data_IF_948719313682
#
_entry.id   IF_948719313682
#
_cell.length_a   1.000
_cell.length_b   1.000
_cell.length_c   1.000
_cell.angle_alpha   90.00
_cell.angle_beta   90.00
_cell.angle_gamma   90.00
#
_symmetry.space_group_name_H-M   'P 1'
#
loop_
_entity.id
_entity.type
_entity.pdbx_description
1 polymer ?
#
# COMPACT_ATOMS: atom_id res chain seq x y z
N UNK A 1 -36.53 2.89 25.12
CA UNK A 1 -36.50 1.59 26.02
C UNK A 1 -37.91 0.53 25.49
N UNK A 2 -38.60 1.36 24.40
CA UNK A 2 -39.53 0.19 23.77
C UNK A 2 -40.75 0.47 24.55
N UNK A 3 -41.47 0.87 25.84
CA UNK A 3 -42.13 0.41 26.73
C UNK A 3 -43.57 1.19 26.18
N UNK A 4 -44.89 0.43 25.85
CA UNK A 4 -45.55 1.13 25.03
C UNK A 4 -46.48 2.41 26.20
N UNK A 5 -46.62 3.21 25.36
CA UNK A 5 -47.87 4.29 26.08
C UNK A 5 -49.04 4.40 25.96
N UNK A 6 -49.83 3.28 27.11
CA UNK A 6 -51.29 3.29 27.47
C UNK A 6 -52.06 4.42 26.73
N UNK A 7 -52.83 4.03 25.54
CA UNK A 7 -53.74 4.81 24.66
C UNK A 7 -53.26 5.60 24.05
N UNK A 8 -52.05 5.77 23.29
CA UNK A 8 -51.68 5.90 22.55
C UNK A 8 -51.32 6.08 21.25
N UNK A 9 -51.22 5.75 20.20
CA UNK A 9 -51.63 5.61 18.50
C UNK A 9 -50.12 5.05 18.27
N UNK A 10 -50.20 3.46 18.12
CA UNK A 10 -48.80 2.89 17.54
C UNK A 10 -48.92 2.88 16.07
N UNK A 11 -47.89 2.87 15.11
CA UNK A 11 -47.59 2.09 13.90
C UNK A 11 -46.69 1.16 13.92
N UNK A 12 -47.23 -0.41 13.55
CA UNK A 12 -46.33 -1.24 13.88
C UNK A 12 -45.36 -1.52 12.10
N UNK A 13 -44.43 -1.11 12.05
CA UNK A 13 -43.71 -1.72 11.10
C UNK A 13 -43.09 -2.81 11.39
N UNK A 14 -43.08 -3.76 10.66
CA UNK A 14 -43.07 -5.06 10.18
C UNK A 14 -41.11 -4.94 10.00
N UNK A 15 -40.79 -5.87 10.60
CA UNK A 15 -39.46 -5.91 10.16
C UNK A 15 -38.97 -6.32 8.63
N UNK A 16 -38.02 -5.87 8.00
CA UNK A 16 -37.78 -6.55 7.12
C UNK A 16 -36.69 -7.32 6.90
N UNK A 17 -36.53 -8.35 6.16
CA UNK A 17 -35.36 -9.09 6.40
C UNK A 17 -34.26 -8.04 5.32
N UNK A 18 -32.87 -8.28 5.83
CA UNK A 18 -32.11 -7.70 5.07
C UNK A 18 -31.63 -8.48 3.65
N UNK A 19 -30.20 -8.30 3.22
CA UNK A 19 -29.76 -8.66 2.13
C UNK A 19 -28.68 -9.66 2.61
N UNK A 20 -28.41 -10.77 2.06
CA UNK A 20 -27.43 -11.62 1.94
C UNK A 20 -26.52 -10.39 1.51
N UNK A 21 -24.81 -10.56 1.87
CA UNK A 21 -23.54 -10.58 1.36
C UNK A 21 -22.82 -11.96 0.78
N UNK A 22 -22.80 -12.06 -0.30
CA UNK A 22 -21.41 -13.33 -0.74
C UNK A 22 -20.34 -12.59 -1.22
N UNK A 23 -18.95 -13.11 -0.26
CA UNK A 23 -17.74 -12.86 -0.50
C UNK A 23 -17.01 -13.33 -0.52
N UNK A 24 -15.86 -12.85 -1.81
CA UNK A 24 -14.59 -13.87 -2.01
C UNK A 24 -13.98 -14.48 -1.08
N UNK A 25 -14.17 -14.14 0.41
CA UNK A 25 -13.53 -14.53 1.70
C UNK A 25 -13.45 -16.18 1.82
N UNK A 26 -11.87 -16.69 1.96
CA UNK A 26 -11.84 -18.29 2.31
C UNK A 26 -11.71 -18.65 3.26
N UNK A 27 -12.81 -18.97 4.61
CA UNK A 27 -12.78 -18.96 5.88
C UNK A 27 -11.45 -19.81 6.31
N UNK A 28 -10.59 -20.44 5.52
CA UNK A 28 -9.48 -21.41 6.17
C UNK A 28 -8.05 -20.17 5.88
N UNK A 29 -8.11 -19.74 4.67
CA UNK A 29 -7.02 -18.66 4.43
C UNK A 29 -7.20 -17.51 5.19
N UNK A 30 -8.43 -16.93 5.47
CA UNK A 30 -8.34 -15.46 6.60
C UNK A 30 -8.11 -16.18 8.29
N UNK A 31 -8.27 -17.59 8.62
CA UNK A 31 -8.27 -18.22 9.66
C UNK A 31 -6.49 -18.16 9.38
N UNK A 32 -5.71 -18.56 8.67
CA UNK A 32 -4.10 -18.56 8.83
C UNK A 32 -3.50 -17.21 8.60
N UNK A 33 -4.23 -16.65 7.95
CA UNK A 33 -3.55 -15.23 7.59
C UNK A 33 -3.70 -14.19 9.18
N UNK A 34 -4.97 -14.15 9.67
CA UNK A 34 -4.93 -14.21 10.95
C UNK A 34 -4.30 -14.26 12.64
N UNK A 35 -3.57 -15.67 12.08
CA UNK A 35 -2.89 -16.08 12.91
C UNK A 35 -1.38 -15.86 12.85
N UNK A 36 -0.86 -15.88 11.06
CA UNK A 36 0.18 -15.51 10.72
C UNK A 36 0.42 -14.03 11.34
N UNK A 37 -0.22 -12.70 10.94
CA UNK A 37 -0.48 -12.05 11.47
C UNK A 37 0.10 -11.33 12.90
N UNK A 38 -0.89 -11.74 13.79
CA UNK A 38 -0.80 -11.90 15.54
C UNK A 38 0.30 -12.43 15.90
N UNK A 39 1.10 -13.18 15.00
CA UNK A 39 2.55 -13.99 15.68
C UNK A 39 3.91 -12.81 15.23
N UNK A 40 3.23 -12.41 14.08
CA UNK A 40 4.08 -11.59 13.68
C UNK A 40 4.35 -10.06 13.99
N UNK A 41 2.85 -9.71 14.05
CA UNK A 41 3.19 -8.17 15.45
C UNK A 41 3.59 -8.97 16.74
N UNK A 42 3.02 -9.65 17.34
CA UNK A 42 3.92 -9.76 18.56
C UNK A 42 5.23 -9.98 18.53
N UNK A 43 5.63 -11.19 17.71
CA UNK A 43 7.22 -11.28 17.54
C UNK A 43 8.17 -10.13 17.02
N UNK A 44 7.24 -8.61 16.58
CA UNK A 44 8.19 -7.40 16.16
C UNK A 44 8.16 -6.71 16.85
N UNK A 45 7.22 -7.12 18.31
CA UNK A 45 7.00 -5.66 19.29
C UNK A 45 6.25 -4.39 18.45
N UNK A 46 5.25 -4.76 17.59
CA UNK A 46 4.84 -3.80 16.56
C UNK A 46 3.58 -3.15 17.12
N UNK A 47 3.09 -2.44 16.79
CA UNK A 47 1.87 -1.60 17.42
C UNK A 47 0.39 -2.26 16.57
N UNK A 48 0.81 -2.68 15.21
CA UNK A 48 0.11 -3.14 14.68
C UNK A 48 0.32 -3.45 13.13
N UNK A 49 -0.69 -4.07 12.54
CA UNK A 49 -0.33 -5.05 11.07
C UNK A 49 -1.31 -5.25 10.46
N UNK A 50 -1.80 -5.65 9.44
CA UNK A 50 -2.14 -5.51 8.30
C UNK A 50 -1.81 -6.93 7.12
N UNK A 51 -2.64 -7.87 6.79
CA UNK A 51 -2.51 -8.64 5.48
C UNK A 51 -3.74 -8.73 4.62
N UNK A 52 -2.90 -8.79 3.51
CA UNK A 52 -4.27 -9.58 2.56
C UNK A 52 -3.80 -10.19 1.63
N UNK A 53 -4.75 -11.27 1.18
CA UNK A 53 -4.26 -12.36 0.23
C UNK A 53 -5.49 -12.72 -1.14
N UNK A 54 -4.66 -12.04 -2.33
CA UNK A 54 -5.44 -11.96 -3.38
C UNK A 54 -5.25 -13.30 -4.55
N UNK A 55 -5.84 -13.82 -4.79
CA UNK A 55 -5.92 -14.51 -6.06
C UNK A 55 -5.41 -13.76 -7.27
N UNK A 56 -4.29 -13.81 -7.78
CA UNK A 56 -3.62 -12.72 -9.41
C UNK A 56 -4.20 -13.01 -10.28
N UNK A 57 -5.29 -14.26 -10.49
CA UNK A 57 -5.66 -14.49 -11.99
C UNK A 57 -7.29 -13.44 -11.82
N UNK A 58 -7.52 -13.63 -10.49
CA UNK A 58 -9.13 -13.00 -10.67
C UNK A 58 -9.55 -11.55 -9.94
N UNK A 59 -7.91 -11.09 -9.32
CA UNK A 59 -8.29 -10.13 -8.11
C UNK A 59 -9.05 -10.24 -7.32
N UNK A 60 -9.87 -11.43 -6.89
CA UNK A 60 -10.78 -11.87 -5.52
C UNK A 60 -9.57 -11.99 -4.39
N UNK A 61 -10.12 -11.30 -3.60
CA UNK A 61 -9.82 -10.97 -2.28
C UNK A 61 -9.97 -12.53 -1.29
N UNK A 62 -9.30 -12.81 -1.15
CA UNK A 62 -9.57 -14.29 -0.22
C UNK A 62 -9.27 -14.82 1.49
N UNK A 63 -8.43 -13.44 1.77
CA UNK A 63 -8.19 -12.68 3.40
C UNK A 63 -7.88 -11.41 3.19
N UNK A 64 -8.51 -11.06 4.35
CA UNK A 64 -8.34 -9.80 4.16
C UNK A 64 -8.49 -9.27 6.26
N UNK A 65 -6.69 -9.07 6.95
CA UNK A 65 -6.67 -8.75 8.41
C UNK A 65 -6.13 -7.77 8.64
N UNK A 66 -6.51 -7.42 9.51
CA UNK A 66 -5.86 -6.46 10.38
C UNK A 66 -6.01 -7.17 12.10
N UNK A 67 -4.46 -6.23 12.78
CA UNK A 67 -3.79 -6.81 13.97
C UNK A 67 -3.49 -5.52 14.66
N UNK A 68 -4.56 -5.31 16.15
CA UNK A 68 -4.79 -5.94 17.02
C UNK A 68 -5.90 -6.48 16.34
N UNK A 69 -7.29 -7.05 16.36
CA UNK A 69 -8.51 -7.47 16.02
C UNK A 69 -9.53 -7.38 17.28
N UNK A 70 -10.83 -7.32 17.33
CA UNK A 70 -11.46 -7.05 18.16
C UNK A 70 -13.03 -8.25 18.37
N UNK A 71 -13.42 -8.59 19.58
CA UNK A 71 -14.38 -8.84 19.65
C UNK A 71 -15.43 -8.65 19.15
N UNK A 72 -16.18 -9.10 18.24
CA UNK A 72 -17.44 -9.01 17.60
C UNK A 72 -18.66 -8.89 18.97
N UNK A 73 -18.81 -9.85 19.72
CA UNK A 73 -19.63 -9.98 20.48
C UNK A 73 -19.31 -9.09 21.44
N UNK A 74 -18.93 -8.22 21.80
CA UNK A 74 -18.49 -7.06 23.25
C UNK A 74 -17.92 -5.96 22.59
N UNK A 75 -18.38 -5.14 21.63
CA UNK A 75 -18.10 -4.17 20.55
C UNK A 75 -17.87 -2.79 22.41
N UNK A 76 -19.00 -3.31 23.45
CA UNK A 76 -18.50 -2.08 24.09
C UNK A 76 -17.62 -1.98 25.24
N UNK A 77 -16.52 -3.25 24.71
CA UNK A 77 -15.23 -3.19 25.18
C UNK A 77 -14.09 -2.96 24.48
N UNK A 78 -14.73 -3.18 23.28
CA UNK A 78 -13.64 -2.76 21.92
C UNK A 78 -13.05 -1.16 21.97
N UNK A 79 -12.00 -1.34 21.72
CA UNK A 79 -11.15 -0.19 21.28
C UNK A 79 -11.41 0.31 19.62
N UNK A 80 -12.61 1.09 19.14
CA UNK A 80 -12.71 2.00 18.29
C UNK A 80 -11.55 1.93 16.86
N UNK A 81 -10.50 2.13 17.56
CA UNK A 81 -8.85 2.10 16.50
C UNK A 81 -8.75 0.19 15.88
N UNK A 82 -9.16 -0.34 16.69
CA UNK A 82 -9.02 -1.88 16.42
C UNK A 82 -10.00 -2.16 15.35
N UNK A 83 -11.44 -1.66 15.22
CA UNK A 83 -12.58 -1.75 14.15
C UNK A 83 -12.06 -1.53 12.95
N UNK A 84 -11.08 -0.67 12.92
CA UNK A 84 -10.49 -0.31 11.17
C UNK A 84 -9.91 -1.52 10.81
N UNK A 85 -10.50 -1.59 8.79
CA UNK A 85 -10.02 -2.57 8.28
C UNK A 85 -8.76 -1.55 7.59
N UNK A 86 -7.30 -1.77 8.22
CA UNK A 86 -6.06 -0.94 8.31
C UNK A 86 -5.57 -1.03 6.83
N UNK A 87 -5.81 -2.45 6.17
CA UNK A 87 -5.45 -2.76 4.85
C UNK A 87 -6.43 -2.25 4.10
N UNK A 88 -7.17 -1.32 4.22
CA UNK A 88 -8.18 -0.51 3.47
C UNK A 88 -7.85 0.92 3.61
N UNK A 89 -7.65 1.59 5.02
CA UNK A 89 -8.09 2.74 5.50
C UNK A 89 -6.68 3.62 5.46
N UNK A 90 -5.89 2.78 5.71
CA UNK A 90 -4.25 3.13 6.19
C UNK A 90 -3.15 3.69 4.84
N UNK A 91 -3.15 4.96 4.99
CA UNK A 91 -1.96 5.22 3.81
C UNK A 91 -0.65 4.97 4.71
N UNK A 92 0.45 4.28 4.05
CA UNK A 92 1.76 4.23 4.09
C UNK A 92 2.54 4.39 2.76
N UNK A 93 4.14 5.11 3.67
CA UNK A 93 5.00 4.55 2.17
C UNK A 93 5.48 3.14 2.11
N UNK A 94 5.14 2.81 1.15
CA UNK A 94 5.35 1.59 0.40
C UNK A 94 7.16 0.73 0.74
N UNK A 95 8.04 1.97 0.50
CA UNK A 95 9.21 1.28 0.71
C UNK A 95 10.10 0.83 -0.41
N UNK A 96 10.87 0.02 -0.51
CA UNK A 96 11.52 -0.90 -1.07
C UNK A 96 10.88 -2.18 -1.54
N UNK A 97 9.60 -2.25 -1.18
CA UNK A 97 8.76 -3.13 -2.53
C UNK A 97 8.04 -2.21 -3.27
N UNK A 98 8.13 -0.97 -3.63
CA UNK A 98 7.92 -0.55 -4.65
C UNK A 98 8.92 -0.47 -6.03
N UNK A 99 9.88 -0.69 -5.60
CA UNK A 99 10.59 -0.89 -6.61
C UNK A 99 10.89 -2.16 -7.44
N UNK A 100 9.98 -2.79 -7.35
CA UNK A 100 9.40 -4.05 -7.91
C UNK A 100 8.42 -3.59 -9.34
N UNK A 101 7.96 -2.04 -8.69
CA UNK A 101 6.77 -1.51 -9.75
C UNK A 101 7.77 -0.48 -10.77
N UNK A 102 8.71 -0.15 -10.17
CA UNK A 102 9.46 1.25 -10.73
C UNK A 102 10.35 0.55 -11.91
N UNK A 103 11.12 -0.87 -11.85
CA UNK A 103 11.98 -1.92 -12.49
C UNK A 103 11.38 -2.31 -13.80
N UNK A 104 9.65 -2.28 -13.01
CA UNK A 104 9.09 -2.97 -14.37
C UNK A 104 8.45 -2.01 -15.25
N UNK A 105 8.42 -0.47 -14.85
CA UNK A 105 7.98 0.32 -16.05
C UNK A 105 9.26 0.44 -16.83
N UNK A 106 10.27 0.78 -16.46
CA UNK A 106 11.47 1.04 -17.49
C UNK A 106 11.28 -0.17 -18.23
N UNK A 107 11.45 -1.53 -17.83
CA UNK A 107 11.62 -2.63 -18.81
C UNK A 107 10.39 -2.64 -19.92
N UNK A 108 8.95 -2.27 -19.55
CA UNK A 108 8.16 -2.50 -20.22
C UNK A 108 8.10 -1.66 -21.36
N UNK A 109 8.76 0.01 -20.49
CA UNK A 109 8.41 0.63 -21.57
C UNK A 109 9.82 0.60 -22.74
N UNK A 110 10.80 -0.77 -22.68
CA UNK A 110 12.31 -0.70 -23.38
C UNK A 110 13.19 -0.31 -23.07
N UNK A 111 13.12 0.74 -22.03
CA UNK A 111 14.21 1.53 -21.69
C UNK A 111 15.42 0.91 -21.00
N UNK A 112 15.02 -0.56 -20.17
CA UNK A 112 15.75 -1.18 -19.65
C UNK A 112 16.03 -2.44 -19.40
N UNK A 113 17.04 -3.47 -19.49
CA UNK A 113 16.59 -5.13 -18.88
C UNK A 113 17.10 -5.37 -18.01
N UNK A 114 16.93 -6.09 -17.37
CA UNK A 114 17.59 -6.78 -15.52
C UNK A 114 18.93 -6.95 -15.61
N UNK A 115 19.76 -6.59 -16.91
CA UNK A 115 21.07 -6.89 -17.44
C UNK A 115 21.53 -5.56 -17.80
N UNK A 116 20.76 -4.03 -18.04
CA UNK A 116 21.02 -2.97 -18.32
C UNK A 116 21.81 -2.61 -16.71
N UNK A 117 23.08 -1.86 -17.26
CA UNK A 117 23.99 -1.84 -16.16
C UNK A 117 24.35 0.01 -16.23
N UNK A 118 24.20 0.15 -14.81
CA UNK A 118 24.38 1.85 -14.05
C UNK A 118 25.53 2.11 -13.44
N UNK A 119 26.00 3.21 -13.74
CA UNK A 119 27.28 3.73 -12.69
C UNK A 119 26.72 4.42 -11.79
N UNK A 120 27.00 3.52 -10.72
CA UNK A 120 26.02 3.81 -9.69
C UNK A 120 27.07 4.41 -8.40
N UNK A 121 26.72 6.00 -8.44
CA UNK A 121 27.80 6.50 -7.03
C UNK A 121 27.10 6.10 -5.82
N UNK A 122 28.64 6.67 -4.90
CA UNK A 122 28.14 5.98 -3.59
C UNK A 122 26.71 6.67 -2.56
N UNK A 123 26.72 8.44 -3.61
CA UNK A 123 25.67 9.29 -2.53
C UNK A 123 25.11 9.86 -3.98
N UNK A 124 23.44 10.27 -4.46
CA UNK A 124 22.84 10.84 -5.53
C UNK A 124 22.50 12.21 -4.60
N UNK A 125 22.31 13.07 -5.14
CA UNK A 125 21.46 14.55 -5.32
C UNK A 125 20.49 14.25 -5.47
N UNK A 126 19.25 13.86 -4.64
CA UNK A 126 17.64 14.65 -5.26
C UNK A 126 17.16 15.73 -5.05
N UNK A 127 16.73 16.72 -5.80
CA UNK A 127 16.23 18.35 -5.67
C UNK A 127 17.34 19.08 -6.17
N UNK A 128 16.63 20.24 -5.60
CA UNK A 128 17.77 21.52 -5.95
C UNK A 128 18.77 21.87 -4.66
N UNK A 129 19.38 22.78 -4.30
CA UNK A 129 20.40 23.21 -3.29
C UNK A 129 19.77 22.63 -2.11
N UNK A 130 18.51 22.26 -1.58
CA UNK A 130 17.96 22.04 -0.33
C UNK A 130 17.15 20.27 -0.23
N UNK A 131 17.57 19.40 -1.51
CA UNK A 131 17.54 18.17 -1.59
C UNK A 131 18.29 17.65 -0.75
N UNK A 132 17.35 16.07 -0.33
CA UNK A 132 18.08 14.72 0.58
C UNK A 132 19.25 14.40 -0.38
N UNK A 133 20.59 14.41 0.03
CA UNK A 133 21.45 12.97 -0.54
C UNK A 133 21.05 12.15 -0.10
N UNK A 134 21.03 11.03 -1.11
CA UNK A 134 20.50 9.46 -1.13
C UNK A 134 22.00 8.70 -1.01
N UNK A 135 22.37 7.85 0.11
CA UNK A 135 23.15 7.24 -0.18
C UNK A 135 23.24 5.85 0.32
N UNK A 136 23.70 4.59 -0.08
CA UNK A 136 23.25 3.35 0.84
C UNK A 136 24.79 2.71 0.83
N UNK A 137 25.77 3.54 0.13
CA UNK A 137 27.32 3.12 0.92
C UNK A 137 28.21 3.96 0.47
N UNK A 138 29.67 3.85 0.78
CA UNK A 138 30.64 5.00 0.89
C UNK A 138 31.52 4.73 -0.29
N UNK A 139 30.92 3.83 -1.22
CA UNK A 139 31.86 3.73 -2.67
C UNK A 139 30.66 3.91 -3.61
N UNK A 140 31.16 4.32 -4.76
CA UNK A 140 30.57 3.90 -6.08
C UNK A 140 30.96 2.67 -6.92
N UNK A 141 30.04 2.11 -7.58
CA UNK A 141 30.18 0.64 -8.14
C UNK A 141 29.25 0.71 -9.69
N UNK A 142 29.56 0.18 -10.83
CA UNK A 142 28.68 -0.63 -11.76
C UNK A 142 27.90 -1.58 -11.13
N UNK A 143 26.52 -1.13 -11.73
CA UNK A 143 25.31 -2.14 -11.23
C UNK A 143 24.56 -2.65 -12.41
N UNK A 144 24.19 -4.00 -12.64
CA UNK A 144 23.46 -4.32 -13.39
C UNK A 144 21.91 -3.75 -12.56
N UNK A 145 20.45 -3.74 -13.60
CA UNK A 145 19.07 -3.05 -12.73
C UNK A 145 19.28 -4.54 -11.96
N UNK A 146 18.92 -5.80 -11.88
CA UNK A 146 18.87 -7.04 -11.43
C UNK A 146 20.15 -6.83 -10.16
N UNK A 147 21.29 -6.34 -10.08
CA UNK A 147 22.09 -6.16 -8.93
C UNK A 147 21.38 -4.88 -8.32
N UNK A 148 21.15 -3.69 -8.82
CA UNK A 148 20.08 -2.64 -8.08
C UNK A 148 19.07 -3.33 -7.07
N UNK A 149 18.38 -4.10 -7.63
CA UNK A 149 17.20 -4.68 -6.89
C UNK A 149 17.63 -5.60 -5.91
N UNK A 150 18.66 -6.79 -6.43
CA UNK A 150 19.21 -7.21 -5.41
C UNK A 150 19.92 -6.82 -3.90
N UNK A 151 20.00 -5.51 -4.49
CA UNK A 151 20.88 -4.92 -2.81
C UNK A 151 19.98 -3.97 -2.42
N UNK A 152 18.86 -3.95 -2.94
CA UNK A 152 17.49 -2.70 -2.61
C UNK A 152 18.43 -1.50 -2.58
N UNK A 153 19.39 -1.04 -3.88
CA UNK A 153 19.83 0.27 -3.78
C UNK A 153 19.34 1.04 -3.98
N UNK A 154 18.61 2.05 -2.97
CA UNK A 154 18.10 3.40 -3.14
C UNK A 154 18.82 4.14 -4.24
N UNK A 155 20.08 4.54 -4.43
CA UNK A 155 20.98 5.40 -4.90
C UNK A 155 20.78 4.82 -6.55
N UNK A 156 20.83 3.59 -6.80
CA UNK A 156 20.64 3.00 -8.23
C UNK A 156 18.90 3.24 -8.42
N UNK A 157 18.11 2.88 -7.41
CA UNK A 157 16.69 3.29 -8.21
C UNK A 157 16.58 4.78 -8.66
N UNK A 158 17.49 5.58 -7.75
CA UNK A 158 17.13 6.85 -8.67
C UNK A 158 17.75 7.47 -10.13
N UNK A 159 18.42 6.53 -10.42
CA UNK A 159 19.03 6.51 -11.77
C UNK A 159 17.92 5.77 -12.53
N UNK A 160 17.68 4.65 -12.43
CA UNK A 160 16.14 3.89 -12.57
C UNK A 160 15.71 4.86 -13.31
N UNK A 161 14.62 5.84 -11.71
CA UNK A 161 13.44 6.42 -12.38
C UNK A 161 13.72 8.19 -13.05
N UNK A 162 15.15 8.06 -13.04
CA UNK A 162 15.84 9.51 -13.76
C UNK A 162 16.01 8.98 -15.08
N UNK A 163 16.05 8.11 -15.64
CA UNK A 163 16.07 7.12 -17.35
C UNK A 163 14.58 7.03 -17.57
N UNK A 164 13.42 6.74 -16.36
CA UNK A 164 12.32 6.37 -16.91
C UNK A 164 11.53 7.81 -17.72
N UNK A 165 12.07 9.07 -16.61
CA UNK A 165 11.78 10.10 -15.80
C UNK A 165 9.97 10.55 -15.80
N UNK A 166 9.79 11.42 -15.37
CA UNK A 166 8.89 12.22 -14.97
C UNK A 166 7.33 12.00 -15.30
N UNK A 167 7.55 12.11 -16.96
CA UNK A 167 6.27 12.04 -17.17
C UNK A 167 6.09 10.45 -17.60
N UNK A 168 6.70 9.31 -17.81
CA UNK A 168 6.42 8.06 -17.63
C UNK A 168 6.07 7.45 -16.75
N UNK A 169 6.71 8.00 -15.54
CA UNK A 169 6.37 7.56 -14.14
C UNK A 169 5.48 7.83 -14.00
N UNK A 170 4.81 9.16 -13.95
CA UNK A 170 3.01 9.57 -13.13
C UNK A 170 2.18 8.81 -14.55
N UNK A 171 2.34 8.61 -15.89
CA UNK A 171 1.49 7.92 -16.67
C UNK A 171 1.61 6.09 -15.99
N UNK A 172 2.50 5.45 -15.42
CA UNK A 172 2.32 4.28 -14.76
C UNK A 172 1.43 4.37 -13.67
N UNK A 173 1.85 5.14 -12.67
CA UNK A 173 1.41 5.68 -11.28
C UNK A 173 -0.26 5.40 -11.37
N UNK A 174 -1.04 6.31 -13.01
CA UNK A 174 -2.21 6.07 -13.10
C UNK A 174 -2.91 4.79 -13.69
N UNK A 175 -1.46 4.25 -14.65
CA UNK A 175 -2.17 3.08 -15.27
C UNK A 175 -1.70 1.38 -14.06
N UNK A 176 -1.45 2.05 -12.87
CA UNK A 176 -1.37 1.06 -11.53
C UNK A 176 -2.29 1.27 -10.72
N UNK A 177 -3.13 2.24 -10.82
CA UNK A 177 -4.42 2.73 -9.86
C UNK A 177 -3.92 3.70 -8.60
N UNK A 178 -2.54 3.88 -8.76
CA UNK A 178 -2.14 4.21 -7.54
C UNK A 178 -2.24 5.65 -7.27
N UNK A 179 -2.83 5.80 -5.96
CA UNK A 179 -3.67 7.38 -5.66
C UNK A 179 -5.01 7.39 -5.91
N UNK A 180 -5.73 6.28 -6.56
CA UNK A 180 -7.21 6.32 -6.69
C UNK A 180 -8.04 5.38 -6.23
N UNK A 181 -9.43 5.07 -5.79
CA UNK A 181 -9.79 3.97 -5.12
C UNK A 181 -10.08 2.75 -5.76
N UNK A 182 -9.67 1.45 -5.12
CA UNK A 182 -9.77 0.10 -5.77
C UNK A 182 -11.13 -0.55 -6.05
N UNK A 183 -12.51 0.65 -5.67
CA UNK A 183 -13.71 0.21 -5.49
C UNK A 183 -13.82 -1.06 -4.55
N UNK A 184 -13.73 -1.17 -3.58
CA UNK A 184 -13.54 -2.35 -2.73
C UNK A 184 -14.98 -1.57 -1.62
N UNK A 185 -15.73 -2.17 -1.73
CA UNK A 185 -17.29 -2.00 -1.17
C UNK A 185 -16.86 -2.14 0.62
N UNK A 186 -15.85 -1.13 0.55
CA UNK A 186 -15.58 -1.04 2.49
C UNK A 186 -15.81 0.68 2.58
N UNK A 187 -16.72 1.46 3.99
CA UNK A 187 -16.11 2.90 4.35
C UNK A 187 -14.74 2.84 4.67
N UNK A 188 -14.08 4.25 4.01
CA UNK A 188 -13.27 4.88 4.43
C UNK A 188 -11.42 4.28 3.72
N UNK A 189 -12.20 3.76 2.59
CA UNK A 189 -10.82 2.99 1.74
C UNK A 189 -10.20 4.81 1.37
N UNK A 190 -8.64 4.66 1.84
CA UNK A 190 -7.81 5.94 1.58
C UNK A 190 -7.53 5.77 0.07
N UNK A 191 -7.13 6.51 -0.58
CA UNK A 191 -6.40 6.80 -1.79
C UNK A 191 -4.70 6.81 -1.74
N UNK A 192 -4.14 6.89 -0.75
CA UNK A 192 -3.15 7.70 -0.40
C UNK A 192 -2.85 8.52 -0.74
N UNK A 193 -1.33 9.09 -0.64
CA UNK A 193 -1.08 10.35 -1.00
C UNK A 193 -0.33 10.27 -2.44
N UNK A 194 -0.44 10.82 -3.68
CA UNK A 194 0.30 10.82 -4.69
C UNK A 194 0.17 12.24 -5.19
N UNK A 195 1.62 12.71 -5.24
CA UNK A 195 1.34 14.50 -6.33
C UNK A 195 1.32 14.55 -7.76
N UNK A 196 0.28 15.10 -7.99
CA UNK A 196 0.18 15.21 -9.28
C UNK A 196 1.45 15.53 -10.02
N UNK A 197 1.84 15.08 -11.76
CA UNK A 197 2.62 15.26 -12.30
C UNK A 197 3.19 16.98 -12.52
N UNK A 198 2.26 17.77 -12.27
CA UNK A 198 3.01 19.14 -11.87
C UNK A 198 3.57 19.97 -10.79
N UNK A 199 3.14 18.37 -9.85
CA UNK A 199 3.62 19.04 -8.72
C UNK A 199 4.88 18.56 -7.96
N UNK A 200 5.58 17.89 -9.57
CA UNK A 200 7.05 17.10 -9.02
C UNK A 200 8.10 18.07 -9.13
N UNK A 201 8.90 18.21 -8.27
CA UNK A 201 9.80 19.00 -7.50
C UNK A 201 11.51 17.83 -7.96
N UNK A 202 12.27 18.40 -8.32
CA UNK A 202 13.38 17.96 -8.46
C UNK A 202 13.56 16.39 -7.36
N UNK A 203 12.77 16.55 -6.49
CA UNK A 203 13.33 15.29 -5.34
C UNK A 203 12.23 14.73 -6.04
N UNK A 204 10.83 14.39 -5.84
CA UNK A 204 9.96 14.30 -5.91
C UNK A 204 9.87 12.64 -6.45
N UNK A 205 10.21 12.63 -8.08
CA UNK A 205 10.87 11.54 -8.88
C UNK A 205 12.03 10.15 -8.08
N UNK A 206 13.07 11.05 -7.59
CA UNK A 206 14.33 10.51 -6.64
C UNK A 206 13.80 9.25 -5.79
N UNK A 207 12.94 10.25 -4.99
CA UNK A 207 12.05 10.00 -3.69
C UNK A 207 11.14 8.66 -4.00
N UNK A 208 10.48 8.67 -4.66
CA UNK A 208 9.52 7.76 -5.67
C UNK A 208 9.95 6.82 -6.29
N UNK A 209 11.15 6.81 -6.12
CA UNK A 209 11.69 5.30 -7.29
C UNK A 209 11.73 4.49 -6.00
N UNK A 210 12.03 4.65 -5.07
CA UNK A 210 12.22 4.03 -4.14
C UNK A 210 11.30 3.97 -2.53
N UNK A 211 9.94 4.40 -3.35
CA UNK A 211 8.72 3.74 -2.52
C UNK A 211 8.98 5.16 -0.92
N UNK A 212 9.33 6.16 -1.23
CA UNK A 212 9.62 7.42 -0.33
C UNK A 212 8.72 8.46 -0.85
N UNK A 213 8.42 9.50 -0.05
CA UNK A 213 7.23 10.86 -0.85
C UNK A 213 6.25 10.25 -1.47
N UNK A 214 5.65 9.42 -1.42
CA UNK A 214 4.09 8.45 -2.17
C UNK A 214 4.09 7.49 -1.11
N UNK A 215 2.31 7.64 -0.83
CA UNK A 215 1.69 7.13 0.14
C UNK A 215 0.38 6.48 -0.63
N UNK A 216 0.77 5.14 0.13
CA UNK A 216 -0.34 3.90 -0.81
C UNK A 216 -1.07 3.29 0.58
#
# INVERSE_FOLDING_TARGET
>A
DGSYIAGGAYEKVSAKDGTDLVLTLDVNIQSVAEQALADAVESSDADYGSAIVCDPATGEILACCSCPTYDQTDLANTNAADMNLRVVTDAYEPGSVFKTLVSGMGIDLGLMTPDTTFDVPAEVKVGDDWGNDIADRDYAMTMTLREIMRRSSNTGMVLVGQKIGADNFAEYLDAYGIGTKSGIDFPGESTGIVRERSEYDGSSLGSMSFGQGISV
#
